data_IF_984137517098
#
_entry.id   IF_984137517098
#
_cell.length_a   1.000
_cell.length_b   1.000
_cell.length_c   1.000
_cell.angle_alpha   90.00
_cell.angle_beta   90.00
_cell.angle_gamma   90.00
#
_symmetry.space_group_name_H-M   'P 1'
#
loop_
_entity.id
_entity.type
_entity.pdbx_description
1 polymer ?
#
# COMPACT_ATOMS: atom_id res chain seq x y z
N UNK A 1 15.01 13.84 -39.77
CA UNK A 1 15.28 11.92 -39.11
C UNK A 1 16.18 11.92 -38.29
N UNK A 2 17.43 11.79 -38.18
CA UNK A 2 18.12 11.22 -37.13
C UNK A 2 18.24 12.33 -35.59
N UNK A 3 17.83 14.06 -35.64
CA UNK A 3 17.63 14.94 -35.15
C UNK A 3 16.06 14.31 -34.55
N UNK A 4 15.13 14.54 -34.84
CA UNK A 4 13.89 14.33 -34.86
C UNK A 4 14.13 12.63 -33.77
N UNK A 5 14.63 11.83 -34.21
CA UNK A 5 14.90 10.51 -33.63
C UNK A 5 15.59 10.93 -32.49
N UNK A 6 16.19 11.66 -32.40
CA UNK A 6 17.22 11.95 -30.80
C UNK A 6 16.18 12.67 -30.42
N UNK A 7 15.68 13.58 -31.00
CA UNK A 7 14.52 14.50 -30.28
C UNK A 7 13.59 13.47 -29.17
N UNK A 8 12.64 12.72 -30.28
CA UNK A 8 11.83 11.61 -29.40
C UNK A 8 12.24 10.99 -28.48
N UNK A 9 13.32 10.54 -28.24
CA UNK A 9 13.56 9.52 -27.69
C UNK A 9 14.36 10.09 -26.14
N UNK A 10 14.76 11.59 -26.63
CA UNK A 10 14.78 12.35 -25.19
C UNK A 10 13.93 12.44 -24.10
N UNK A 11 12.54 13.14 -25.09
CA UNK A 11 10.95 13.14 -24.73
C UNK A 11 10.56 12.16 -24.28
N UNK A 12 10.19 11.10 -24.91
CA UNK A 12 10.37 9.45 -23.97
C UNK A 12 10.67 9.22 -23.19
N UNK A 13 12.14 9.37 -22.42
CA UNK A 13 12.76 9.56 -21.73
C UNK A 13 12.62 9.66 -20.43
N UNK A 14 12.34 11.58 -21.19
CA UNK A 14 11.61 12.40 -19.52
C UNK A 14 10.26 12.71 -19.46
N UNK A 15 9.41 12.60 -20.51
CA UNK A 15 8.25 12.48 -20.39
C UNK A 15 7.31 11.36 -19.85
N UNK A 16 8.23 10.02 -20.14
CA UNK A 16 7.60 8.61 -20.30
C UNK A 16 8.37 8.30 -19.06
N UNK A 17 9.48 7.72 -19.35
CA UNK A 17 10.34 6.65 -18.76
C UNK A 17 10.83 7.14 -17.22
N UNK A 18 11.17 8.25 -17.30
CA UNK A 18 11.52 8.68 -15.45
C UNK A 18 10.70 9.01 -14.73
N UNK A 19 9.08 9.34 -14.72
CA UNK A 19 8.10 9.43 -13.90
C UNK A 19 7.50 7.70 -13.42
N UNK A 20 7.51 7.34 -14.48
CA UNK A 20 6.85 5.55 -14.53
C UNK A 20 8.15 4.70 -13.41
N UNK A 21 9.38 5.11 -13.80
CA UNK A 21 10.33 4.69 -12.73
C UNK A 21 10.31 5.30 -11.06
N UNK A 22 10.04 6.70 -11.12
CA UNK A 22 9.62 7.07 -9.69
C UNK A 22 8.35 6.82 -9.36
N UNK A 23 7.47 6.57 -9.90
CA UNK A 23 5.85 5.85 -9.55
C UNK A 23 6.11 4.62 -8.67
N UNK A 24 7.29 3.45 -8.89
CA UNK A 24 7.64 2.22 -8.65
C UNK A 24 8.40 2.80 -7.39
N UNK A 25 9.14 3.38 -7.35
CA UNK A 25 9.89 3.73 -5.98
C UNK A 25 10.11 4.46 -5.17
N UNK A 26 8.60 5.88 -5.37
CA UNK A 26 8.40 6.42 -4.82
C UNK A 26 8.14 6.73 -3.33
N UNK A 27 8.26 7.59 -2.70
CA UNK A 27 7.94 8.21 -1.23
C UNK A 27 6.40 7.18 -0.62
N UNK A 28 5.53 7.85 -1.78
CA UNK A 28 3.97 7.85 -1.64
C UNK A 28 3.70 6.14 -1.06
N UNK A 29 4.35 5.41 -2.25
CA UNK A 29 4.57 4.05 -2.19
C UNK A 29 5.05 3.14 -0.77
N UNK A 30 5.88 3.41 -0.93
CA UNK A 30 7.21 3.09 0.42
C UNK A 30 5.90 3.66 1.32
N UNK A 31 5.73 4.70 1.66
CA UNK A 31 4.98 5.32 3.03
C UNK A 31 3.57 4.64 3.07
N UNK A 32 2.97 3.77 2.17
CA UNK A 32 1.72 2.89 1.99
C UNK A 32 2.21 1.60 2.04
N UNK A 33 3.55 0.94 2.09
CA UNK A 33 4.09 -0.22 2.47
C UNK A 33 4.24 -0.42 3.74
N UNK A 34 5.29 0.81 4.28
CA UNK A 34 5.61 0.82 5.93
C UNK A 34 3.74 0.83 6.57
N UNK A 35 2.80 1.17 6.32
CA UNK A 35 1.42 1.40 6.74
C UNK A 35 0.97 -0.42 6.92
N UNK A 36 0.92 -0.88 5.99
CA UNK A 36 0.63 -2.36 5.13
C UNK A 36 1.57 -3.34 6.41
N UNK A 37 2.68 -3.02 6.10
CA UNK A 37 3.75 -4.58 7.29
C UNK A 37 3.34 -3.75 8.80
N UNK A 38 2.90 -2.69 9.54
CA UNK A 38 2.11 -2.81 10.74
C UNK A 38 1.38 -3.04 11.12
N UNK A 39 0.39 -2.85 10.44
CA UNK A 39 -1.30 -3.61 10.22
C UNK A 39 -1.17 -5.47 10.23
N UNK A 40 -0.46 -5.74 9.05
CA UNK A 40 0.35 -6.94 8.93
C UNK A 40 0.68 -7.79 10.50
N UNK A 41 1.98 -7.04 11.33
CA UNK A 41 2.51 -7.27 12.53
C UNK A 41 1.38 -7.19 13.76
N UNK A 42 0.57 -6.08 13.52
CA UNK A 42 -0.39 -6.04 14.69
C UNK A 42 -1.53 -6.92 14.62
N UNK A 43 -2.20 -7.38 13.22
CA UNK A 43 -2.76 -8.63 13.13
C UNK A 43 -1.88 -9.57 13.42
N UNK A 44 -1.23 -10.02 13.57
CA UNK A 44 -0.37 -11.18 13.91
C UNK A 44 -0.35 -11.52 15.86
N UNK A 45 -0.06 -9.85 15.74
CA UNK A 45 0.35 -9.62 17.64
C UNK A 45 -1.58 -10.31 18.18
N UNK A 46 -2.28 -9.82 17.65
CA UNK A 46 -3.48 -9.59 17.71
C UNK A 46 -4.21 -11.44 17.74
N UNK A 47 -3.81 -11.77 16.66
CA UNK A 47 -4.05 -13.69 16.56
C UNK A 47 -3.39 -14.41 17.64
N UNK A 48 -2.13 -13.99 18.29
CA UNK A 48 -1.46 -14.60 19.25
C UNK A 48 -2.38 -14.43 20.49
N UNK A 49 -2.47 -12.86 21.04
CA UNK A 49 -3.42 -12.31 21.78
C UNK A 49 -4.49 -13.46 22.34
N UNK A 50 -5.18 -13.77 20.92
CA UNK A 50 -6.79 -14.37 20.82
C UNK A 50 -6.43 -16.01 21.31
N UNK A 51 -5.21 -16.46 20.83
CA UNK A 51 -4.63 -17.86 21.01
C UNK A 51 -4.47 -17.88 23.02
N UNK A 52 -3.88 -17.02 23.18
CA UNK A 52 -4.16 -16.50 25.20
C UNK A 52 -4.68 -16.79 25.44
N UNK A 53 -5.95 -15.88 25.23
CA UNK A 53 -7.62 -15.66 25.72
C UNK A 53 -7.72 -16.77 25.82
N UNK A 54 -7.72 -18.02 24.46
CA UNK A 54 -8.32 -18.99 24.40
C UNK A 54 -7.68 -20.50 26.00
N UNK A 55 -6.61 -19.86 25.45
CA UNK A 55 -5.95 -20.79 26.54
C UNK A 55 -5.97 -20.68 28.31
N UNK A 56 -6.33 -19.14 28.46
CA UNK A 56 -6.86 -18.88 29.94
C UNK A 56 -8.71 -19.18 29.77
N UNK A 57 -9.51 -19.14 29.04
CA UNK A 57 -10.65 -19.62 29.22
C UNK A 57 -10.90 -20.70 29.26
N UNK A 58 -10.00 -21.86 28.86
CA UNK A 58 -9.44 -23.04 29.19
C UNK A 58 -9.49 -23.73 30.77
N UNK A 59 -8.40 -22.62 31.34
CA UNK A 59 -7.80 -22.41 32.91
C UNK A 59 -9.52 -22.56 33.42
N UNK A 60 -9.72 -20.87 33.10
CA UNK A 60 -10.70 -20.84 34.28
C UNK A 60 -12.11 -21.85 34.48
N UNK A 61 -12.33 -22.33 33.23
CA UNK A 61 -13.20 -23.47 33.25
C UNK A 61 -12.81 -25.18 33.83
N UNK A 62 -11.57 -25.28 33.63
CA UNK A 62 -10.76 -26.12 34.57
C UNK A 62 -10.97 -26.28 36.52
N UNK A 63 -10.53 -24.61 36.45
CA UNK A 63 -10.19 -24.36 37.94
C UNK A 63 -11.19 -23.22 38.03
N UNK A 64 -12.88 -23.58 38.23
CA UNK A 64 -13.60 -22.57 38.62
C UNK A 64 -13.54 -21.99 39.94
N UNK A 65 -13.81 -20.42 40.04
CA UNK A 65 -13.63 -20.20 41.27
C UNK A 65 -12.11 -19.10 41.63
N UNK A 66 -11.03 -20.00 40.39
CA UNK A 66 -9.99 -19.30 41.18
C UNK A 66 -9.64 -17.48 40.69
N UNK A 67 -9.88 -17.22 41.42
CA UNK A 67 -9.94 -15.51 41.06
C UNK A 67 -8.56 -15.04 40.35
N UNK A 68 -7.52 -15.36 40.30
CA UNK A 68 -6.32 -15.39 40.09
C UNK A 68 -6.77 -15.63 38.32
N UNK A 69 -7.17 -16.81 38.08
CA UNK A 69 -7.27 -17.13 36.31
C UNK A 69 -8.49 -16.74 35.92
N UNK A 70 -9.10 -15.91 36.79
CA UNK A 70 -10.33 -15.06 36.48
C UNK A 70 -9.42 -13.69 35.72
N UNK A 71 -8.56 -13.06 36.81
CA UNK A 71 -8.21 -11.81 36.77
C UNK A 71 -7.49 -11.54 35.23
N UNK A 72 -6.37 -12.71 35.39
CA UNK A 72 -5.21 -12.80 33.68
C UNK A 72 -6.44 -13.12 32.38
N UNK A 73 -7.72 -13.85 32.67
CA UNK A 73 -8.65 -13.54 31.48
C UNK A 73 -8.66 -12.39 30.78
N UNK A 74 -9.50 -11.93 32.41
CA UNK A 74 -9.76 -10.54 32.25
C UNK A 74 -9.18 -9.00 31.22
N UNK A 75 -7.55 -9.25 32.17
CA UNK A 75 -6.52 -8.35 31.00
C UNK A 75 -6.43 -8.91 30.22
N UNK A 76 -6.55 -10.37 29.16
CA UNK A 76 -5.80 -10.93 28.03
C UNK A 76 -7.08 -10.52 27.38
N UNK A 77 -8.19 -10.68 26.96
CA UNK A 77 -9.47 -10.01 26.82
C UNK A 77 -9.49 -8.46 26.73
N UNK A 78 -8.90 -7.68 27.74
CA UNK A 78 -8.99 -6.40 27.56
C UNK A 78 -7.62 -6.10 26.36
N UNK A 79 -6.57 -6.20 26.35
CA UNK A 79 -5.62 -6.20 25.61
C UNK A 79 -5.92 -6.50 23.84
N UNK A 80 -6.54 -7.87 24.32
CA UNK A 80 -7.09 -8.68 22.49
C UNK A 80 -7.89 -7.30 22.15
N UNK A 81 -8.93 -6.56 22.96
CA UNK A 81 -10.13 -5.62 22.38
C UNK A 81 -9.08 -4.42 22.39
N UNK A 82 -8.36 -4.13 22.81
CA UNK A 82 -7.60 -2.98 22.41
C UNK A 82 -6.87 -3.36 20.86
N UNK A 83 -5.96 -4.33 20.82
CA UNK A 83 -5.45 -4.76 19.46
C UNK A 83 -6.34 -4.78 18.47
N UNK A 84 -7.43 -5.39 18.67
CA UNK A 84 -8.69 -5.02 17.52
C UNK A 84 -8.73 -3.67 17.16
N UNK A 85 -9.23 -2.93 17.76
CA UNK A 85 -9.07 -1.48 18.06
C UNK A 85 -8.09 -0.64 17.21
N UNK A 86 -7.18 -0.50 17.71
CA UNK A 86 -5.73 -0.23 17.12
C UNK A 86 -5.44 -0.53 15.71
N UNK A 87 -5.98 -2.17 14.97
CA UNK A 87 -5.77 -2.96 14.25
C UNK A 87 -6.82 -1.75 13.19
N UNK A 88 -8.06 -2.20 13.38
CA UNK A 88 -9.38 -1.59 12.58
C UNK A 88 -8.87 0.05 12.20
N UNK A 89 -8.45 0.98 13.34
CA UNK A 89 -7.59 2.48 12.69
C UNK A 89 -6.72 2.31 11.62
N UNK A 90 -5.41 1.65 12.40
CA UNK A 90 -4.59 0.76 10.77
C UNK A 90 -4.81 0.56 10.41
N UNK A 91 -5.77 -0.60 9.92
CA UNK A 91 -6.68 -1.06 8.59
C UNK A 91 -6.82 0.01 7.77
N UNK A 92 -7.79 1.04 8.60
CA UNK A 92 -8.35 2.01 7.53
C UNK A 92 -6.83 3.45 6.78
N UNK A 93 -6.30 3.24 7.75
CA UNK A 93 -5.16 4.02 7.41
C UNK A 93 -4.21 3.17 5.67
N UNK A 94 -3.92 2.09 6.35
CA UNK A 94 -2.96 1.60 5.29
C UNK A 94 -3.85 1.38 4.26
N UNK A 95 -5.68 1.01 3.77
CA UNK A 95 -6.21 1.19 3.19
C UNK A 95 -6.28 2.43 2.20
N UNK A 96 -6.78 3.62 3.16
CA UNK A 96 -6.98 4.87 2.36
C UNK A 96 -5.57 5.51 1.57
N UNK A 97 -4.09 4.78 2.30
CA UNK A 97 -3.09 5.40 1.56
C UNK A 97 -2.62 4.51 0.39
N UNK A 98 -2.87 2.83 0.17
CA UNK A 98 -2.86 2.07 -1.18
C UNK A 98 -3.84 2.87 -2.06
N UNK A 99 -5.12 3.17 -1.71
CA UNK A 99 -5.73 3.70 -2.54
C UNK A 99 -5.92 5.18 -2.88
N UNK A 100 -5.25 6.00 -2.36
CA UNK A 100 -4.49 7.25 -2.49
C UNK A 100 -3.18 6.77 -3.73
N UNK A 101 -2.39 5.48 -3.08
CA UNK A 101 -1.30 5.55 -4.08
C UNK A 101 -1.84 4.92 -5.62
N UNK A 102 -2.74 3.96 -5.50
CA UNK A 102 -3.38 3.61 -6.77
C UNK A 102 -3.99 4.31 -7.83
N UNK A 103 -4.99 5.47 -7.28
CA UNK A 103 -5.61 6.55 -7.90
C UNK A 103 -4.43 7.61 -8.58
N UNK A 104 -3.63 8.04 -7.31
CA UNK A 104 -1.97 8.47 -8.16
C UNK A 104 -1.62 7.62 -9.66
N UNK A 105 -1.13 6.85 -9.41
CA UNK A 105 -0.84 5.84 -10.62
C UNK A 105 -1.05 5.68 -11.25
N UNK A 106 -2.69 5.58 -11.50
CA UNK A 106 -3.39 5.60 -12.56
C UNK A 106 -3.73 6.69 -13.54
N UNK A 107 -3.52 7.78 -12.61
CA UNK A 107 -4.06 8.97 -13.19
C UNK A 107 -2.25 9.70 -14.08
N UNK A 108 -1.41 9.49 -13.41
CA UNK A 108 -0.02 9.26 -14.17
C UNK A 108 0.24 8.55 -14.95
N UNK A 109 -0.06 7.38 -15.01
CA UNK A 109 0.01 6.26 -16.05
C UNK A 109 -1.02 6.51 -17.53
N UNK A 110 -1.92 7.43 -16.85
CA UNK A 110 -2.61 7.53 -18.47
C UNK A 110 -2.23 8.63 -18.83
N UNK A 111 -1.79 10.00 -18.08
CA UNK A 111 -1.10 11.13 -18.55
C UNK A 111 0.13 10.60 -19.44
N UNK A 112 1.14 9.64 -19.16
CA UNK A 112 2.12 9.37 -19.92
C UNK A 112 1.67 8.38 -21.10
N UNK A 113 0.48 7.39 -20.96
CA UNK A 113 0.19 7.10 -22.44
C UNK A 113 -0.32 8.05 -23.48
N UNK A 114 -0.90 9.19 -23.23
CA UNK A 114 -1.51 10.10 -23.55
C UNK A 114 0.23 10.96 -24.41
N UNK A 115 0.60 11.46 -23.37
CA UNK A 115 2.01 12.14 -23.84
C UNK A 115 3.04 11.25 -25.28
N UNK A 116 3.00 9.67 -25.11
CA UNK A 116 3.38 8.88 -25.78
C UNK A 116 2.88 8.11 -27.32
N UNK A 117 1.47 8.42 -27.32
CA UNK A 117 0.49 8.61 -28.40
C UNK A 117 1.04 10.09 -29.12
N UNK A 118 0.71 11.09 -28.44
CA UNK A 118 0.78 12.66 -29.06
C UNK A 118 2.07 12.49 -29.83
N UNK A 119 3.37 12.47 -28.62
CA UNK A 119 4.67 12.40 -29.79
C UNK A 119 5.15 11.79 -30.27
N UNK A 120 4.40 10.46 -30.70
CA UNK A 120 4.64 9.77 -31.94
C UNK A 120 3.88 10.31 -33.11
N UNK A 121 2.32 10.96 -32.66
CA UNK A 121 1.74 11.58 -34.10
C UNK A 121 2.49 12.71 -34.61
N UNK A 122 2.57 13.40 -33.46
CA UNK A 122 3.45 14.70 -34.50
C UNK A 122 4.69 14.33 -35.50
N UNK A 123 5.30 13.24 -34.72
CA UNK A 123 6.58 12.92 -35.93
C UNK A 123 6.19 12.30 -36.86
N UNK A 124 5.08 11.81 -37.60
CA UNK A 124 4.48 11.09 -38.58
C UNK A 124 3.98 12.17 -39.12
N UNK A 125 3.20 13.88 -38.73
CA UNK A 125 2.84 14.65 -39.28
C UNK A 125 3.74 15.21 -40.06
N UNK A 126 4.76 15.52 -39.16
CA UNK A 126 6.33 16.28 -39.60
C UNK A 126 6.85 15.68 -41.01
N UNK A 127 7.27 14.42 -40.62
CA UNK A 127 8.03 13.71 -41.81
C UNK A 127 6.97 13.43 -43.18
N UNK A 128 5.85 13.93 -42.67
CA UNK A 128 5.35 13.96 -44.71
C UNK A 128 4.77 15.22 -45.06
N UNK A 129 5.19 16.31 -44.04
CA UNK A 129 5.59 17.95 -44.81
C UNK A 129 6.91 18.34 -44.94
N UNK A 130 7.67 17.17 -44.84
CA UNK A 130 9.42 17.92 -45.15
C UNK A 130 9.37 17.10 -46.10
N UNK A 131 8.96 15.78 -46.85
CA UNK A 131 9.17 15.33 -47.83
C UNK A 131 9.01 15.59 -49.19
#
# INVERSE_FOLDING_TARGET
MEKERGNLLKALGTQVAEPLRAMVVGAPLEDAQHLAQRYDRMRQEAEAQAIEVSKRQAKVREMPGNAENAMKLEAAEAKLQDLKTNMNILGKEAAAALSAVEAQQQRLTLQRLIAMVEGGACLSSDSLTNS
#
